data_IF_417871504690
#
_entry.id   IF_417871504690
#
_cell.length_a   1.000
_cell.length_b   1.000
_cell.length_c   1.000
_cell.angle_alpha   90.00
_cell.angle_beta   90.00
_cell.angle_gamma   90.00
#
_symmetry.space_group_name_H-M   'P 1'
#
loop_
_entity.id
_entity.type
_entity.pdbx_description
1 polymer ?
#
# COMPACT_ATOMS: atom_id res chain seq x y z
N UNK A 1 10.95 -13.60 -10.60
CA UNK A 1 10.93 -14.43 -9.19
C UNK A 1 10.30 -13.36 -7.87
N UNK A 2 11.48 -12.69 -7.59
CA UNK A 2 11.48 -11.87 -6.12
C UNK A 2 10.28 -10.96 -6.19
N UNK A 3 9.60 -10.01 -6.37
CA UNK A 3 8.89 -9.49 -6.87
C UNK A 3 7.31 -9.90 -6.33
N UNK A 4 7.22 -10.56 -7.06
CA UNK A 4 5.65 -11.57 -7.08
C UNK A 4 5.78 -12.57 -5.11
N UNK A 5 7.07 -13.31 -5.32
CA UNK A 5 6.97 -14.02 -3.64
C UNK A 5 6.69 -12.80 -2.44
N UNK A 6 7.69 -11.85 -2.88
CA UNK A 6 7.30 -10.80 -1.81
C UNK A 6 6.49 -10.28 -1.70
N UNK A 7 5.35 -9.57 -2.62
CA UNK A 7 4.24 -9.17 -2.91
C UNK A 7 2.91 -10.30 -2.18
N UNK A 8 3.19 -11.18 -2.78
CA UNK A 8 2.47 -12.61 -2.56
C UNK A 8 2.34 -12.69 -0.78
N UNK A 9 3.30 -12.83 -0.42
CA UNK A 9 3.21 -13.02 1.20
C UNK A 9 2.90 -12.06 2.00
N UNK A 10 2.66 -10.55 1.92
CA UNK A 10 2.46 -9.81 2.13
C UNK A 10 0.70 -9.65 2.04
N UNK A 11 0.65 -10.18 0.66
CA UNK A 11 -1.05 -9.87 0.38
C UNK A 11 -1.75 -10.88 0.54
N UNK A 12 -1.19 -12.14 0.71
CA UNK A 12 -2.16 -13.18 1.15
C UNK A 12 -1.94 -13.88 2.41
N UNK A 13 -1.09 -13.47 3.27
CA UNK A 13 -0.83 -13.53 4.68
C UNK A 13 -1.98 -14.46 5.62
N UNK A 14 -2.90 -13.90 5.42
CA UNK A 14 -4.45 -14.47 6.30
C UNK A 14 -5.28 -15.21 4.77
N UNK A 15 -4.83 -15.20 3.92
CA UNK A 15 -5.99 -16.04 2.70
C UNK A 15 -5.45 -17.19 2.59
N UNK A 16 -6.37 -18.28 2.10
CA UNK A 16 -6.06 -19.48 1.48
C UNK A 16 -5.24 -19.31 0.49
N UNK A 17 -4.04 -20.04 0.07
CA UNK A 17 -3.28 -19.99 -1.32
C UNK A 17 -3.75 -20.91 -2.18
N UNK A 18 -4.93 -21.71 -2.00
CA UNK A 18 -5.71 -22.19 -2.93
C UNK A 18 -7.14 -21.60 -3.48
N UNK A 19 -7.44 -20.32 -3.22
CA UNK A 19 -8.62 -20.53 -2.84
C UNK A 19 -9.24 -19.29 -4.20
N UNK A 20 -7.80 -18.51 -4.89
CA UNK A 20 -8.06 -17.08 -5.46
C UNK A 20 -7.19 -16.94 -6.50
N UNK A 21 -7.54 -17.97 -7.69
CA UNK A 21 -6.50 -17.87 -8.88
C UNK A 21 -6.05 -16.95 -10.06
N UNK A 22 -7.77 -15.94 -9.80
CA UNK A 22 -7.61 -14.52 -10.14
C UNK A 22 -7.33 -13.38 -9.37
N UNK A 23 -6.96 -13.74 -7.59
CA UNK A 23 -6.81 -12.65 -7.76
C UNK A 23 -5.10 -13.14 -7.40
N UNK A 24 -4.51 -14.16 -7.73
CA UNK A 24 -2.99 -13.83 -8.26
C UNK A 24 -2.69 -13.66 -9.44
N UNK A 25 -2.99 -13.63 -10.40
CA UNK A 25 -3.24 -13.35 -11.57
C UNK A 25 -3.16 -11.83 -11.74
N UNK A 26 -4.21 -10.82 -10.97
CA UNK A 26 -4.30 -9.29 -10.72
C UNK A 26 -3.25 -9.08 -10.16
N UNK A 27 -2.83 -9.99 -9.19
CA UNK A 27 -1.75 -9.59 -7.88
C UNK A 27 -0.39 -9.46 -9.01
N UNK A 28 -0.35 -10.67 -9.75
CA UNK A 28 1.41 -10.21 -10.33
C UNK A 28 1.17 -9.42 -11.37
N UNK A 29 0.44 -8.75 -11.99
CA UNK A 29 0.43 -7.78 -12.79
C UNK A 29 0.52 -6.52 -11.89
N UNK A 30 0.28 -6.53 -10.82
CA UNK A 30 0.21 -5.55 -9.59
C UNK A 30 1.39 -5.06 -9.59
N UNK A 31 2.16 -6.05 -9.35
CA UNK A 31 3.48 -6.28 -8.45
C UNK A 31 4.61 -6.00 -9.52
N UNK A 32 4.58 -6.45 -11.16
CA UNK A 32 5.13 -5.98 -11.75
C UNK A 32 5.12 -4.49 -12.29
N UNK A 33 3.62 -3.12 -12.26
CA UNK A 33 3.85 -2.43 -12.00
C UNK A 33 4.51 -1.47 -11.11
N UNK A 34 4.99 -2.43 -10.09
CA UNK A 34 5.66 -2.09 -8.54
C UNK A 34 7.58 -2.36 -9.49
N UNK A 35 7.80 -2.20 -10.15
CA UNK A 35 8.91 -2.51 -10.62
C UNK A 35 9.92 -2.61 -9.62
N UNK A 36 9.74 -3.83 -9.20
CA UNK A 36 10.52 -4.44 -8.48
C UNK A 36 11.34 -3.51 -7.33
N UNK A 37 10.44 -2.66 -6.86
CA UNK A 37 10.86 -1.85 -5.58
C UNK A 37 9.72 -2.49 -4.15
N UNK A 38 11.37 -3.05 -3.22
CA UNK A 38 10.28 -3.49 -2.29
C UNK A 38 9.30 -2.65 -1.38
N UNK A 39 9.84 -1.13 -1.32
CA UNK A 39 8.61 -0.60 -0.49
C UNK A 39 7.00 -0.56 -1.18
N UNK A 40 7.12 -0.09 -2.23
CA UNK A 40 6.16 -0.18 -3.38
C UNK A 40 5.36 -1.58 -3.40
N UNK A 41 5.97 -2.88 -3.65
CA UNK A 41 5.53 -4.16 -3.32
C UNK A 41 5.02 -4.27 -2.04
N UNK A 42 5.38 -3.90 -0.75
CA UNK A 42 4.66 -4.51 0.33
C UNK A 42 3.81 -3.06 0.81
N UNK A 43 3.58 -2.10 0.49
CA UNK A 43 2.60 -0.92 0.21
C UNK A 43 1.65 -1.18 -0.11
N UNK A 44 1.50 -1.60 -1.62
CA UNK A 44 0.11 -1.69 -2.03
C UNK A 44 -0.06 -3.24 -1.78
N UNK A 45 0.42 -4.56 -1.37
CA UNK A 45 0.35 -5.57 -0.83
C UNK A 45 -0.47 -5.71 0.44
N UNK A 46 0.00 -4.93 1.60
CA UNK A 46 -0.44 -4.31 2.56
C UNK A 46 -1.69 -4.21 2.60
N UNK A 47 -2.34 -2.87 1.66
CA UNK A 47 -3.44 -2.27 0.98
C UNK A 47 -4.39 -3.30 0.92
N UNK A 48 -3.70 -4.27 -0.36
CA UNK A 48 -4.86 -5.16 -0.91
C UNK A 48 -5.12 -6.19 -0.18
N UNK A 49 -4.25 -6.83 1.49
CA UNK A 49 -4.51 -7.66 2.06
C UNK A 49 -5.98 -7.58 2.61
N UNK A 50 -6.47 -6.25 2.67
CA UNK A 50 -7.65 -6.27 3.24
C UNK A 50 -9.05 -6.46 2.61
N UNK A 51 -9.15 -6.81 1.05
CA UNK A 51 -9.84 -6.31 0.27
C UNK A 51 -10.00 -8.12 -0.45
N UNK A 52 -11.20 -8.74 -0.29
CA UNK A 52 -11.72 -10.10 -0.49
C UNK A 52 -12.17 -10.00 -2.28
N UNK A 53 -12.31 -9.20 -2.49
CA UNK A 53 -13.03 -8.87 -4.61
C UNK A 53 -11.92 -8.76 -5.15
N UNK A 54 -11.87 -9.35 -6.70
CA UNK A 54 -11.43 -9.08 -7.45
C UNK A 54 -11.49 -7.60 -7.75
N UNK A 55 -12.62 -7.50 -8.36
CA UNK A 55 -12.70 -6.16 -8.92
C UNK A 55 -12.10 -4.89 -8.23
N UNK A 56 -11.80 -5.62 -7.10
CA UNK A 56 -11.12 -4.23 -5.90
C UNK A 56 -9.56 -4.24 -6.45
N UNK A 57 -9.36 -5.57 -6.61
CA UNK A 57 -7.34 -5.31 -7.20
C UNK A 57 -7.69 -4.92 -8.57
N UNK A 58 -8.72 -5.19 -9.49
CA UNK A 58 -8.56 -4.52 -11.16
C UNK A 58 -8.80 -3.18 -10.77
N UNK A 59 -9.27 -2.53 -10.00
CA UNK A 59 -9.65 -1.15 -9.97
C UNK A 59 -7.93 -0.29 -9.56
N UNK A 60 -8.15 -1.16 -8.50
CA UNK A 60 -6.01 -0.81 -8.29
C UNK A 60 -5.14 -0.63 -9.92
N UNK A 61 -5.32 -2.16 -10.99
CA UNK A 61 -4.81 -2.14 -11.57
C UNK A 61 -4.58 -1.61 -12.64
N UNK A 62 -6.25 -1.05 -12.93
CA UNK A 62 -6.14 -0.27 -14.00
C UNK A 62 -6.22 1.69 -13.76
N UNK A 63 -6.02 1.83 -12.67
CA UNK A 63 -5.82 3.12 -11.99
C UNK A 63 -4.78 4.42 -12.92
N UNK A 64 -5.56 5.55 -13.38
CA UNK A 64 -4.73 6.33 -13.99
C UNK A 64 -3.57 6.92 -13.17
N UNK A 65 -3.31 6.72 -11.55
CA UNK A 65 -2.23 7.07 -11.01
C UNK A 65 -1.08 6.60 -11.37
N UNK A 66 -0.77 5.21 -11.64
CA UNK A 66 -0.24 4.38 -12.36
C UNK A 66 1.00 5.18 -13.82
N UNK A 67 -0.07 6.41 -14.39
CA UNK A 67 0.91 7.50 -15.54
C UNK A 67 1.11 8.55 -15.32
N UNK A 68 0.79 8.83 -13.74
CA UNK A 68 1.68 10.05 -12.87
C UNK A 68 2.77 9.64 -13.50
N UNK A 69 4.14 10.69 -13.73
CA UNK A 69 5.18 10.52 -14.36
C UNK A 69 6.34 11.40 -13.17
N UNK A 70 6.16 11.65 -12.05
CA UNK A 70 6.44 11.51 -10.85
C UNK A 70 7.38 10.48 -10.03
N UNK A 71 8.19 10.09 -10.40
CA UNK A 71 9.01 9.04 -9.65
C UNK A 71 8.43 7.33 -9.87
N UNK A 72 9.25 6.81 -9.73
CA UNK A 72 8.93 4.92 -9.55
C UNK A 72 8.17 4.62 -8.75
N UNK A 73 8.37 5.08 -7.07
CA UNK A 73 7.26 4.61 -6.40
C UNK A 73 6.09 5.11 -5.70
N UNK A 74 6.08 6.23 -6.60
CA UNK A 74 4.78 7.13 -5.60
C UNK A 74 3.88 6.85 -6.40
N UNK A 75 3.27 6.62 -7.48
CA UNK A 75 2.14 5.92 -7.83
C UNK A 75 1.61 4.99 -6.47
N UNK A 76 2.32 3.83 -6.36
CA UNK A 76 2.41 3.12 -5.40
C UNK A 76 1.77 3.47 -4.15
N UNK A 77 2.50 4.51 -3.92
CA UNK A 77 2.32 5.41 -2.28
C UNK A 77 0.95 6.04 -2.63
N UNK A 78 0.67 6.96 -3.37
CA UNK A 78 -0.33 7.52 -3.51
C UNK A 78 -1.95 6.45 -3.57
N UNK A 79 -1.52 5.46 -4.11
CA UNK A 79 -2.50 4.51 -4.76
C UNK A 79 -3.04 4.29 -2.72
N UNK A 80 -1.82 3.61 -1.95
CA UNK A 80 -2.47 2.99 -0.56
C UNK A 80 -2.39 4.48 -0.21
N UNK A 81 -2.17 5.62 -0.06
CA UNK A 81 -2.64 7.02 0.73
C UNK A 81 -4.16 7.09 0.11
N UNK A 82 -4.36 6.80 -1.02
CA UNK A 82 -5.61 7.51 -1.21
C UNK A 82 -7.17 6.16 -1.06
N UNK A 83 -6.64 5.09 -0.77
CA UNK A 83 -7.30 3.77 0.11
C UNK A 83 -8.01 4.30 0.81
N UNK A 84 -6.87 5.02 2.04
CA UNK A 84 -7.08 5.25 3.35
C UNK A 84 -8.02 5.48 3.65
N UNK A 85 -9.27 5.50 4.77
CA UNK A 85 -10.03 6.22 5.15
C UNK A 85 -9.09 7.47 5.70
N UNK A 86 -10.79 8.88 5.73
CA UNK A 86 -10.22 10.15 6.08
C UNK A 86 -9.47 10.63 7.00
N UNK A 87 -10.09 9.57 8.39
CA UNK A 87 -9.44 9.91 9.94
C UNK A 87 -7.89 9.19 9.38
N UNK A 88 -7.41 8.41 9.01
CA UNK A 88 -6.32 7.60 8.67
C UNK A 88 -5.29 8.56 8.12
N UNK A 89 -5.92 9.10 6.89
CA UNK A 89 -5.24 10.10 6.37
C UNK A 89 -4.37 11.24 6.62
N UNK A 90 -5.48 12.12 7.83
CA UNK A 90 -5.17 12.83 8.87
C UNK A 90 -4.18 12.44 9.75
N UNK A 91 -4.36 10.74 9.99
CA UNK A 91 -3.56 10.64 11.23
C UNK A 91 -1.87 10.40 10.74
N UNK A 92 -2.34 9.86 9.20
CA UNK A 92 -0.92 9.64 8.95
C UNK A 92 -0.22 11.24 8.27
N UNK A 93 -0.50 12.33 8.63
CA UNK A 93 -0.05 13.74 7.77
C UNK A 93 0.78 14.28 8.81
N UNK A 94 0.51 14.09 10.37
CA UNK A 94 1.15 14.40 11.37
C UNK A 94 3.08 13.98 11.69
N UNK A 95 3.41 12.87 10.86
CA UNK A 95 4.20 12.50 10.54
C UNK A 95 4.88 13.38 9.29
N UNK A 96 4.70 14.25 8.84
CA UNK A 96 5.52 15.04 7.71
C UNK A 96 5.41 16.52 8.72
N UNK A 97 5.05 16.35 9.93
CA UNK A 97 5.51 17.63 10.67
C UNK A 97 7.00 17.52 11.34
N UNK A 98 7.53 16.13 11.59
CA UNK A 98 8.67 15.75 11.73
C UNK A 98 9.96 16.49 10.75
N UNK A 99 11.00 16.59 11.00
CA UNK A 99 11.87 16.95 9.85
C UNK A 99 12.54 15.11 9.43
N UNK A 100 12.69 15.29 8.29
CA UNK A 100 13.04 14.21 7.26
C UNK A 100 14.59 13.52 8.02
N UNK A 101 14.02 12.05 8.09
CA UNK A 101 15.01 11.05 8.76
C UNK A 101 14.99 11.33 10.54
N UNK A 102 13.74 11.95 11.08
CA UNK A 102 14.20 12.38 12.42
C UNK A 102 13.07 10.72 13.08
N UNK A 103 14.07 10.34 14.18
CA UNK A 103 13.37 9.08 14.92
C UNK A 103 12.64 9.30 16.21
N UNK A 104 11.08 9.67 15.46
CA UNK A 104 10.10 9.96 16.37
C UNK A 104 9.77 8.92 17.09
N UNK A 105 9.24 8.90 18.17
CA UNK A 105 8.84 7.86 19.16
C UNK A 105 6.96 7.52 19.18
N UNK A 106 6.44 6.44 19.32
CA UNK A 106 5.15 6.32 18.72
C UNK A 106 4.22 6.95 19.33
N UNK A 107 4.97 6.88 20.77
CA UNK A 107 4.20 7.75 21.80
C UNK A 107 3.82 9.64 21.57
N UNK A 108 5.09 9.98 20.64
CA UNK A 108 4.88 11.76 20.28
C UNK A 108 3.88 11.83 18.74
N UNK A 109 3.57 10.87 18.45
CA UNK A 109 2.48 10.62 17.32
C UNK A 109 1.24 10.60 18.08
N UNK A 110 1.50 9.61 18.57
CA UNK A 110 -0.50 9.17 19.56
C UNK A 110 -0.70 9.77 20.06
N UNK A 111 0.23 10.94 20.94
CA UNK A 111 -0.73 12.28 21.20
C UNK A 111 -0.86 13.41 20.47
N UNK A 112 -0.16 13.61 19.23
CA UNK A 112 -0.75 14.23 18.50
C UNK A 112 -1.84 13.83 17.88
N UNK A 113 -2.11 12.63 17.95
CA UNK A 113 -3.78 12.46 17.18
C UNK A 113 -4.13 12.89 18.39
N UNK A 114 -4.42 12.22 19.23
CA UNK A 114 -5.43 12.41 20.78
C UNK A 114 -5.42 13.97 20.65
N UNK A 115 -4.68 15.18 20.55
CA UNK A 115 -4.95 16.55 20.89
C UNK A 115 -5.67 16.88 19.79
N UNK A 116 -5.40 16.07 18.65
CA UNK A 116 -6.08 16.79 17.09
C UNK A 116 -7.42 16.31 17.03
N UNK A 117 -7.87 15.19 17.53
CA UNK A 117 -8.96 14.55 17.34
C UNK A 117 -9.12 13.48 16.07
#
# INVERSE_FOLDING_TARGET
EASWSLFKRHAFENMDPMGHPELEEVGRQIAAKCKGLPLALKTLAGMLRSKSEVEEWKCILRSEIWELRDNDILPALMLSYNDLPAHLKRCFSFCAIFPKDYPFRKEQVIHLWIANG
#
